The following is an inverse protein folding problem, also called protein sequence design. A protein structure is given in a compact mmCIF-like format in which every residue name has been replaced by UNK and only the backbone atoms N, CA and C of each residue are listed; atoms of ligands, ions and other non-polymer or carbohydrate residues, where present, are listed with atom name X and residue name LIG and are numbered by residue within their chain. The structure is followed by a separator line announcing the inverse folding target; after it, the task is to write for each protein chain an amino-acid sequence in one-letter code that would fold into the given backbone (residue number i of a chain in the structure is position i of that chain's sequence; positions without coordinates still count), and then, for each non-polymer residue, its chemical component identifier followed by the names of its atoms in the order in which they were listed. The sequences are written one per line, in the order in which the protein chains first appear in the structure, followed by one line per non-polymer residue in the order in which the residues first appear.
data_IF_499520169158
#
_entry.id   IF_499520169158
#
_cell.length_a   1.000
_cell.length_b   1.000
_cell.length_c   1.000
_cell.angle_alpha   90.00
_cell.angle_beta   90.00
_cell.angle_gamma   90.00
#
_symmetry.space_group_name_H-M   'P 1'
#
loop_
_entity.id
_entity.type
_entity.pdbx_description
1 polymer ?
#
# COMPACT_ATOMS: atom_id res chain seq x y z
N UNK A 1 -0.75 29.30 11.40
CA UNK A 1 -1.23 28.94 13.01
C UNK A 1 -0.81 27.46 13.57
N UNK A 2 -0.43 26.60 13.09
CA UNK A 2 -0.08 25.44 13.84
C UNK A 2 1.29 25.71 14.83
N UNK A 3 1.53 25.98 14.97
CA UNK A 3 3.00 26.10 15.90
C UNK A 3 2.99 25.81 17.18
N UNK A 4 3.53 24.96 17.51
CA UNK A 4 3.37 24.49 18.77
C UNK A 4 2.00 23.24 19.23
N UNK A 5 1.30 23.18 17.95
CA UNK A 5 -0.09 22.82 18.17
C UNK A 5 0.83 21.04 17.17
N UNK A 6 1.12 21.39 16.39
CA UNK A 6 1.87 19.68 15.17
C UNK A 6 3.11 20.00 15.36
N UNK A 7 3.55 18.96 15.03
CA UNK A 7 5.53 18.76 15.07
C UNK A 7 5.52 17.72 13.89
N UNK A 8 6.87 17.64 13.60
CA UNK A 8 7.57 16.45 12.48
C UNK A 8 8.92 17.29 11.90
N UNK A 9 9.61 15.86 11.42
CA UNK A 9 10.70 16.09 10.84
C UNK A 9 10.89 16.76 9.85
N UNK A 10 9.54 17.54 8.97
CA UNK A 10 9.58 18.22 7.81
C UNK A 10 9.04 19.35 8.32
N UNK A 11 8.69 19.74 9.63
CA UNK A 11 7.87 20.96 9.84
C UNK A 11 8.15 22.53 9.83
N UNK A 12 9.85 22.46 10.60
CA UNK A 12 10.88 23.17 10.16
C UNK A 12 10.95 23.76 8.56
N UNK A 13 10.90 22.49 7.92
CA UNK A 13 11.39 22.88 6.47
C UNK A 13 10.05 23.52 5.60
N UNK A 14 9.36 23.34 5.95
CA UNK A 14 7.79 24.05 5.31
C UNK A 14 7.56 25.34 6.23
N UNK A 15 8.03 24.90 7.57
CA UNK A 15 7.00 26.61 7.79
C UNK A 15 8.11 27.88 8.27
N UNK A 16 9.54 27.54 8.49
CA UNK A 16 10.70 28.62 8.52
C UNK A 16 11.60 28.43 7.85
N UNK A 17 11.71 27.44 7.03
CA UNK A 17 13.17 27.26 6.29
C UNK A 17 12.95 27.24 4.49
N UNK A 18 11.76 27.13 4.59
CA UNK A 18 11.22 27.75 2.66
C UNK A 18 12.11 26.65 1.97
N UNK A 19 12.46 24.92 2.73
CA UNK A 19 13.13 24.40 2.06
C UNK A 19 12.30 22.63 1.40
N UNK A 20 11.04 23.09 1.87
CA UNK A 20 10.12 22.00 1.12
C UNK A 20 9.27 22.75 0.53
N UNK A 21 9.35 22.08 -0.79
CA UNK A 21 8.36 22.64 -2.41
C UNK A 21 7.51 21.99 -2.94
N UNK A 22 6.28 22.16 -2.62
CA UNK A 22 5.14 21.44 -3.70
C UNK A 22 5.02 22.01 -5.09
N UNK A 23 5.17 21.55 -6.17
CA UNK A 23 5.43 21.63 -7.35
C UNK A 23 4.03 21.30 -8.27
N UNK A 24 3.72 20.29 -8.93
CA UNK A 24 2.11 19.92 -9.22
C UNK A 24 1.68 19.24 -8.42
N UNK A 25 0.14 19.58 -8.43
CA UNK A 25 -0.86 19.19 -8.20
C UNK A 25 -1.16 18.06 -8.75
N UNK A 26 -1.27 16.61 -8.75
CA UNK A 26 -1.77 15.54 -9.22
C UNK A 26 -3.52 14.76 -8.82
N UNK A 27 -3.92 15.40 -7.46
CA UNK A 27 -5.44 15.18 -7.21
C UNK A 27 -6.10 15.58 -8.20
N UNK A 28 -7.49 14.76 -8.42
CA UNK A 28 -8.73 15.07 -8.85
C UNK A 28 -9.60 15.16 -7.47
N UNK A 29 -9.46 14.65 -6.83
CA UNK A 29 -10.46 15.18 -5.39
C UNK A 29 -9.74 15.85 -4.62
N UNK A 30 -10.56 17.00 -3.91
CA UNK A 30 -10.12 18.43 -3.25
C UNK A 30 -9.84 17.61 -1.68
N UNK A 31 -10.33 16.85 -1.17
CA UNK A 31 -9.93 16.19 -0.07
C UNK A 31 -8.67 15.00 0.09
N UNK A 32 -8.15 14.61 -1.05
CA UNK A 32 -7.00 14.23 -0.74
C UNK A 32 -5.86 14.74 -2.03
N UNK A 33 -5.20 16.16 -1.07
CA UNK A 33 -4.17 16.79 -2.12
C UNK A 33 -2.93 15.69 -2.16
N UNK A 34 -2.14 15.31 -3.04
CA UNK A 34 -1.20 14.56 -3.69
C UNK A 34 -0.62 15.72 -4.66
N UNK A 35 0.80 16.06 -4.24
CA UNK A 35 1.82 16.33 -4.85
C UNK A 35 3.72 16.29 -5.32
N UNK A 36 3.58 16.52 -6.75
CA UNK A 36 4.93 16.24 -6.66
C UNK A 36 5.72 17.28 -5.81
N UNK A 37 7.37 17.15 -5.49
CA UNK A 37 7.76 18.03 -4.62
C UNK A 37 9.43 17.51 -4.41
N UNK A 38 9.92 18.52 -3.79
CA UNK A 38 11.50 18.35 -3.22
C UNK A 38 11.91 19.22 -2.26
N UNK A 39 12.18 17.83 -1.20
CA UNK A 39 12.74 18.64 0.08
C UNK A 39 14.44 18.72 0.32
N UNK A 40 15.26 19.26 0.36
CA UNK A 40 16.44 19.22 0.40
C UNK A 40 16.97 18.38 -0.95
N UNK A 41 18.01 17.69 -0.76
CA UNK A 41 18.24 16.29 -2.13
C UNK A 41 16.96 15.84 -2.41
N UNK A 42 16.16 15.87 -1.69
CA UNK A 42 15.16 14.24 -2.12
C UNK A 42 14.04 14.98 -3.29
N UNK A 43 13.88 14.39 -4.16
CA UNK A 43 12.58 14.42 -4.97
C UNK A 43 11.57 13.30 -4.30
N UNK A 44 9.88 14.04 -3.88
CA UNK A 44 8.94 13.06 -3.42
C UNK A 44 7.41 13.62 -4.01
N UNK A 45 6.64 12.50 -3.40
CA UNK A 45 5.62 12.62 -3.30
C UNK A 45 5.14 12.77 -1.77
N UNK A 46 4.13 14.14 -2.08
CA UNK A 46 3.53 14.92 -0.73
C UNK A 46 2.40 14.82 -0.88
N UNK A 47 1.92 13.93 0.33
CA UNK A 47 0.37 13.81 0.48
C UNK A 47 -0.18 14.69 1.70
N UNK A 48 -1.15 15.14 1.34
CA UNK A 48 -2.05 15.99 2.68
C UNK A 48 -3.66 16.06 2.48
N UNK A 49 -3.93 15.34 3.33
CA UNK A 49 -5.60 15.31 3.56
C UNK A 49 -5.88 16.48 4.34
N UNK A 50 -6.86 17.45 3.41
CA UNK A 50 -8.03 18.09 3.44
C UNK A 50 -9.08 17.70 4.10
N UNK A 51 -9.50 18.29 5.04
CA UNK A 51 -10.65 17.91 5.95
C UNK A 51 -11.93 18.38 4.94
N UNK A 52 -13.56 17.11 5.33
CA UNK A 52 -14.29 17.43 4.48
C UNK A 52 -14.74 18.81 3.87
N UNK A 53 -14.29 19.04 2.78
CA UNK A 53 -15.05 20.21 1.91
C UNK A 53 -16.32 20.42 1.73
N UNK A 54 -16.99 20.84 2.81
CA UNK A 54 -18.36 20.91 2.37
C UNK A 54 -18.37 21.83 0.94
N UNK A 55 -19.64 21.32 0.21
CA UNK A 55 -20.27 21.90 -0.89
C UNK A 55 -19.56 23.05 -1.46
N UNK A 56 -19.42 23.36 -2.63
CA UNK A 56 -18.72 24.79 -3.42
C UNK A 56 -19.86 25.01 -3.79
N UNK A 57 -21.00 25.53 -3.95
CA UNK A 57 -22.10 26.30 -4.63
C UNK A 57 -21.59 27.91 -4.99
N UNK A 58 -21.59 27.91 -6.37
CA UNK A 58 -20.79 29.21 -7.23
C UNK A 58 -21.44 30.30 -6.65
N UNK A 59 -21.18 30.82 -5.84
CA UNK A 59 -22.03 32.28 -5.71
C UNK A 59 -21.34 32.73 -4.45
N UNK A 60 -21.48 31.83 -3.14
CA UNK A 60 -21.16 32.53 -2.01
C UNK A 60 -20.18 32.54 -1.12
N UNK A 61 -19.63 33.68 -0.54
CA UNK A 61 -18.39 33.82 0.00
C UNK A 61 -17.73 32.12 0.71
N UNK A 62 -16.64 31.98 0.68
CA UNK A 62 -16.28 30.53 1.24
C UNK A 62 -16.40 30.55 3.02
N UNK A 63 -17.38 30.21 3.53
CA UNK A 63 -17.61 29.76 5.01
C UNK A 63 -16.39 29.33 5.48
N UNK A 64 -15.72 29.64 6.62
CA UNK A 64 -14.93 29.44 7.23
C UNK A 64 -14.32 28.26 7.47
N UNK A 65 -13.22 26.95 6.64
CA UNK A 65 -13.16 25.85 6.79
C UNK A 65 -13.54 25.08 8.71
N UNK A 66 -14.59 24.27 8.39
CA UNK A 66 -14.72 23.57 9.39
C UNK A 66 -13.67 22.91 9.45
N UNK A 67 -12.50 23.43 9.97
CA UNK A 67 -11.18 22.06 10.01
C UNK A 67 -11.95 21.60 10.64
N UNK A 68 -11.81 20.32 10.76
CA UNK A 68 -11.95 18.51 11.32
C UNK A 68 -11.02 18.61 12.69
N UNK A 69 -11.09 18.44 13.67
CA UNK A 69 -10.32 18.66 14.59
C UNK A 69 -8.96 17.20 14.83
N UNK A 70 -8.15 17.11 13.67
CA UNK A 70 -7.82 16.27 12.98
C UNK A 70 -6.16 15.97 13.98
N UNK A 71 -5.97 17.46 15.12
CA UNK A 71 -4.78 17.54 15.84
C UNK A 71 -5.35 17.47 17.42
N UNK A 72 -6.27 17.08 17.88
CA UNK A 72 -7.01 16.93 19.04
C UNK A 72 -6.60 15.97 19.93
N UNK A 73 -6.08 14.91 19.49
CA UNK A 73 -5.38 13.74 20.39
C UNK A 73 -4.71 13.61 19.62
N UNK A 74 -3.78 13.12 20.59
CA UNK A 74 -3.97 13.05 22.04
C UNK A 74 -4.18 14.86 22.59
N UNK A 75 -5.21 14.88 23.92
CA UNK A 75 -5.29 16.07 24.68
C UNK A 75 -4.12 16.19 25.22
N UNK A 76 -4.22 17.72 25.90
CA UNK A 76 -2.68 18.38 26.46
C UNK A 76 -2.74 17.53 28.21
N UNK A 77 -1.92 16.94 28.94
CA UNK A 77 -2.00 16.65 29.52
C UNK A 77 -1.71 14.64 29.33
N UNK A 78 -1.97 14.34 28.59
CA UNK A 78 -1.67 12.86 27.96
C UNK A 78 -0.11 12.18 28.42
N UNK A 79 0.11 11.43 28.99
CA UNK A 79 1.84 10.75 29.33
C UNK A 79 1.99 10.54 28.19
N UNK A 80 3.35 10.04 27.94
CA UNK A 80 3.72 9.28 26.94
C UNK A 80 3.37 7.78 27.41
N UNK A 81 3.55 6.67 28.04
CA UNK A 81 2.43 5.87 28.84
C UNK A 81 0.98 6.13 28.09
N UNK A 82 0.49 6.76 28.33
CA UNK A 82 -1.32 6.83 28.26
C UNK A 82 -0.77 6.78 26.43
N UNK A 83 -0.30 7.48 26.02
CA UNK A 83 0.07 7.93 24.55
C UNK A 83 0.42 6.25 23.56
N UNK A 84 1.10 6.05 24.46
CA UNK A 84 1.70 3.97 23.89
C UNK A 84 0.22 3.26 24.19
N UNK A 85 -0.07 3.73 25.35
CA UNK A 85 -1.20 2.76 25.36
C UNK A 85 -2.28 3.10 24.00
N UNK A 86 -2.37 4.40 23.69
CA UNK A 86 -3.51 4.35 22.89
C UNK A 86 -2.82 4.28 21.40
N UNK A 87 -1.53 4.30 21.32
CA UNK A 87 -1.22 3.64 19.71
C UNK A 87 -1.36 2.12 19.80
N UNK A 88 -0.92 1.47 20.79
CA UNK A 88 -1.32 -0.22 21.43
C UNK A 88 -2.44 -0.51 20.67
N UNK A 89 -3.80 0.53 21.31
CA UNK A 89 -5.36 -0.16 21.10
C UNK A 89 -5.32 0.42 19.76
N UNK A 90 -5.13 1.13 19.43
CA UNK A 90 -5.23 1.44 17.99
C UNK A 90 -5.20 0.41 16.82
N UNK A 91 -3.98 0.25 16.62
CA UNK A 91 -3.05 -0.80 16.37
C UNK A 91 -3.50 -2.37 16.79
N UNK A 92 -4.12 -2.39 17.94
CA UNK A 92 -4.83 -3.46 17.82
C UNK A 92 -6.11 -3.61 17.45
N UNK A 93 -6.94 -2.62 17.11
CA UNK A 93 -8.07 -2.64 16.65
C UNK A 93 -8.33 -2.58 15.00
N UNK A 94 -7.20 -2.37 14.32
CA UNK A 94 -6.68 -2.71 12.71
C UNK A 94 -6.20 -4.06 12.69
N UNK A 95 -5.06 -4.46 13.76
CA UNK A 95 -4.41 -5.65 13.03
C UNK A 95 -5.20 -6.58 13.89
N UNK A 96 -5.57 -6.69 14.97
CA UNK A 96 -6.42 -7.81 15.92
C UNK A 96 -5.07 -8.02 16.87
N UNK A 97 -4.88 -9.02 17.34
CA UNK A 97 -4.27 -9.83 18.79
C UNK A 97 -3.05 -10.03 18.29
N UNK A 98 -1.97 -9.29 18.34
CA UNK A 98 -0.44 -9.51 17.82
C UNK A 98 0.58 -9.92 18.84
N UNK A 99 1.15 -11.08 18.75
CA UNK A 99 1.94 -10.80 19.32
C UNK A 99 3.49 -9.72 19.83
N UNK A 100 3.85 -9.46 18.76
CA UNK A 100 4.54 -8.49 18.20
C UNK A 100 4.42 -7.28 18.64
N UNK A 101 3.18 -6.81 18.65
CA UNK A 101 2.74 -5.14 18.99
C UNK A 101 3.21 -4.55 19.44
N UNK A 102 4.05 -4.98 20.41
CA UNK A 102 4.37 -3.99 21.68
C UNK A 102 5.84 -3.60 20.91
N UNK A 103 6.47 -4.58 19.67
CA UNK A 103 7.83 -3.86 19.48
C UNK A 103 7.24 -2.99 18.86
N UNK A 104 6.65 -3.04 17.38
CA UNK A 104 5.64 -2.16 16.23
C UNK A 104 5.14 -0.53 17.14
N UNK A 105 4.65 -0.50 18.66
CA UNK A 105 4.60 0.84 18.92
C UNK A 105 5.77 1.31 19.65
N UNK A 106 6.90 0.60 20.02
CA UNK A 106 8.10 1.02 20.34
C UNK A 106 8.70 1.72 19.09
N UNK A 107 8.92 0.50 17.94
CA UNK A 107 9.18 1.19 16.51
C UNK A 107 8.58 2.78 16.00
N UNK A 108 7.00 2.82 16.51
CA UNK A 108 6.10 4.15 16.21
C UNK A 108 6.57 5.42 17.04
N UNK A 109 6.72 5.08 17.95
CA UNK A 109 7.09 6.26 18.69
C UNK A 109 8.95 6.63 18.91
N UNK A 110 9.30 5.60 18.07
CA UNK A 110 10.91 6.07 17.56
C UNK A 110 10.88 6.88 16.25
N UNK A 111 9.52 6.85 15.66
CA UNK A 111 9.51 7.71 14.59
C UNK A 111 8.89 9.15 15.00
N UNK A 112 8.00 8.92 15.80
CA UNK A 112 7.17 10.15 16.93
C UNK A 112 8.40 11.25 17.45
N UNK A 113 9.68 10.70 17.85
CA UNK A 113 10.20 11.83 18.65
C UNK A 113 11.41 12.03 16.87
N UNK A 114 10.53 13.05 16.50
CA UNK A 114 10.72 13.87 14.78
C UNK A 114 12.46 14.48 15.70
N UNK A 115 12.51 14.82 16.79
CA UNK A 115 13.46 15.98 17.03
C UNK A 115 14.86 15.00 17.65
N UNK A 116 14.37 13.57 17.97
CA UNK A 116 15.45 13.12 18.22
C UNK A 116 16.50 12.91 20.01
N UNK A 117 15.25 13.65 20.71
CA UNK A 117 15.68 14.37 21.95
C UNK A 117 15.57 12.79 22.82
N UNK A 118 15.08 11.77 22.71
CA UNK A 118 14.80 10.63 23.32
C UNK A 118 13.17 10.72 24.31
N UNK A 119 12.48 11.65 23.77
CA UNK A 119 11.29 12.09 24.46
C UNK A 119 9.71 12.20 22.98
N UNK A 120 8.42 12.44 23.65
CA UNK A 120 7.53 12.94 22.46
C UNK A 120 7.09 13.36 23.38
N UNK A 121 7.06 14.51 22.35
CA UNK A 121 6.04 16.07 23.23
C UNK A 121 4.71 15.50 22.68
N UNK A 122 3.66 16.37 23.05
CA UNK A 122 2.18 16.39 22.60
C UNK A 122 2.64 16.48 20.95
N UNK A 123 3.30 18.18 20.50
CA UNK A 123 3.07 17.97 19.30
C UNK A 123 3.10 16.73 18.29
N UNK A 124 4.27 16.40 18.53
CA UNK A 124 4.83 15.04 18.05
C UNK A 124 4.15 14.21 17.95
N UNK A 125 3.28 13.47 19.32
CA UNK A 125 2.10 12.43 19.61
C UNK A 125 0.69 13.05 18.89
N UNK A 126 0.39 14.52 18.86
CA UNK A 126 -0.76 14.57 18.02
C UNK A 126 -0.58 14.17 16.18
N UNK A 127 0.80 14.36 16.08
CA UNK A 127 1.34 14.45 14.57
C UNK A 127 1.67 13.04 14.14
N UNK A 128 2.01 12.23 15.08
CA UNK A 128 1.92 10.61 14.40
C UNK A 128 0.52 10.05 15.13
N UNK A 129 -0.35 10.47 15.97
CA UNK A 129 -1.68 10.08 15.87
C UNK A 129 -2.12 10.21 14.54
N UNK A 130 -2.34 11.69 13.97
CA UNK A 130 -2.73 11.94 12.63
C UNK A 130 -2.52 11.13 11.59
N UNK A 131 -1.36 11.01 11.71
CA UNK A 131 -0.29 10.01 10.51
C UNK A 131 -0.89 8.54 11.07
N UNK A 132 -0.95 7.82 12.05
CA UNK A 132 -1.21 6.52 11.89
C UNK A 132 -2.76 6.13 11.40
N UNK A 133 -3.56 7.16 11.22
CA UNK A 133 -5.11 6.84 10.97
C UNK A 133 -4.98 7.02 8.99
N UNK A 134 -3.94 7.10 8.89
CA UNK A 134 -3.63 6.46 7.28
C UNK A 134 -2.78 5.44 6.87
N UNK A 135 -3.52 4.27 6.29
CA UNK A 135 -3.75 3.18 5.91
C UNK A 135 -1.95 3.40 5.07
N UNK A 136 -1.45 4.10 4.19
CA UNK A 136 -0.89 3.91 3.78
C UNK A 136 0.82 4.52 4.71
N UNK A 137 0.19 5.08 5.56
CA UNK A 137 1.40 5.77 6.55
C UNK A 137 1.61 4.17 6.97
N UNK A 138 0.47 3.72 8.25
CA UNK A 138 0.80 2.30 8.67
C UNK A 138 1.53 1.59 8.35
N UNK A 139 1.05 1.07 6.43
CA UNK A 139 1.52 -0.19 5.61
C UNK A 139 3.19 0.33 5.25
N UNK A 140 3.40 1.36 5.64
CA UNK A 140 4.74 2.33 5.18
C UNK A 140 5.59 1.85 6.20
N UNK A 141 5.27 1.74 7.86
CA UNK A 141 5.75 1.29 8.61
C UNK A 141 5.93 0.16 8.87
N UNK A 142 4.80 -0.59 8.96
CA UNK A 142 5.07 -2.41 8.81
C UNK A 142 6.11 -2.77 7.89
N UNK A 143 6.48 -2.38 6.87
CA UNK A 143 6.86 -3.30 5.75
C UNK A 143 8.21 -2.37 5.88
N UNK A 144 8.65 -1.36 6.74
CA UNK A 144 9.55 -0.48 6.22
C UNK A 144 11.09 -0.75 6.04
N UNK A 145 11.12 -2.41 7.18
CA UNK A 145 12.21 -2.90 6.50
C UNK A 145 12.18 -3.98 5.32
N UNK A 146 11.13 -4.14 4.84
CA UNK A 146 11.08 -5.10 3.78
C UNK A 146 11.35 -4.42 2.63
N UNK A 147 11.54 -3.09 2.60
CA UNK A 147 11.34 -2.29 1.11
C UNK A 147 10.72 -2.14 -0.08
N UNK A 148 9.23 -3.05 0.15
CA UNK A 148 8.24 -3.01 -0.96
C UNK A 148 7.82 -1.73 -1.00
N UNK A 149 7.78 -0.93 -0.31
CA UNK A 149 6.74 0.09 0.17
C UNK A 149 7.62 1.27 -0.20
N UNK A 150 7.09 2.73 -0.58
CA UNK A 150 7.58 4.10 -0.62
C UNK A 150 8.19 4.74 0.52
N UNK A 151 9.46 4.53 0.68
CA UNK A 151 10.02 5.49 1.72
C UNK A 151 9.52 7.13 2.61
N UNK A 152 9.07 6.89 3.47
CA UNK A 152 8.57 8.05 4.27
C UNK A 152 10.05 8.86 4.94
N UNK A 153 9.79 9.83 3.85
CA UNK A 153 10.82 10.66 4.27
C UNK A 153 11.02 11.70 5.26
N UNK A 154 9.37 12.51 5.67
CA UNK A 154 8.77 13.28 6.78
C UNK A 154 7.87 13.56 6.95
N UNK A 155 7.38 14.39 7.73
CA UNK A 155 6.05 14.78 7.91
C UNK A 155 6.03 15.75 8.84
N UNK A 156 4.85 16.68 8.61
CA UNK A 156 4.47 17.72 9.72
C UNK A 156 3.23 17.51 9.89
N UNK A 157 2.44 17.78 11.22
CA UNK A 157 1.26 17.00 11.45
C UNK A 157 0.65 15.69 10.45
N UNK A 158 -0.19 16.06 9.93
CA UNK A 158 -0.92 15.09 8.83
C UNK A 158 -0.43 14.84 7.37
N UNK A 159 0.31 15.99 7.05
CA UNK A 159 1.05 16.11 5.60
C UNK A 159 2.67 15.37 5.68
N UNK A 160 2.76 14.32 4.69
CA UNK A 160 3.44 13.63 4.84
C UNK A 160 4.21 13.25 3.11
N UNK A 161 5.90 13.39 3.48
CA UNK A 161 6.90 13.08 2.04
C UNK A 161 7.30 11.72 1.80
N UNK A 162 6.25 10.90 1.11
CA UNK A 162 7.11 9.71 0.34
C UNK A 162 8.27 10.09 -0.61
N UNK A 163 9.06 8.99 -0.75
CA UNK A 163 10.08 9.07 -2.08
C UNK A 163 9.47 8.91 -3.49
N UNK A 164 10.08 9.32 -4.76
CA UNK A 164 9.23 9.18 -5.80
C UNK A 164 9.72 7.83 -6.40
N UNK A 165 8.37 7.11 -6.69
CA UNK A 165 8.70 5.96 -7.31
C UNK A 165 8.88 6.76 -8.72
N UNK A 166 10.09 6.08 -9.59
CA UNK A 166 9.74 6.95 -10.86
C UNK A 166 8.96 6.32 -12.11
N UNK A 167 8.96 4.84 -11.91
CA UNK A 167 8.10 4.06 -13.12
C UNK A 167 7.04 3.29 -12.73
N UNK A 168 5.73 3.92 -13.09
CA UNK A 168 4.47 2.94 -12.71
C UNK A 168 3.48 3.30 -13.67
N UNK A 169 1.98 2.18 -14.32
CA UNK A 169 2.09 1.87 -13.22
C UNK A 169 3.29 0.02 -13.54
N UNK A 170 2.76 -1.18 -13.31
CA UNK A 170 3.91 -2.34 -13.70
C UNK A 170 3.53 -2.71 -14.68
N UNK A 171 2.49 -2.53 -15.23
CA UNK A 171 2.59 -2.49 -17.18
C UNK A 171 0.79 -1.82 -17.43
N UNK A 172 1.05 -1.87 -18.86
CA UNK A 172 -0.28 -0.82 -18.73
C UNK A 172 0.17 0.70 -19.11
N UNK A 173 -0.83 1.00 -19.87
CA UNK A 173 -0.89 2.31 -20.39
C UNK A 173 -1.72 3.54 -19.13
N UNK A 174 -1.56 4.21 -18.06
CA UNK A 174 -1.90 5.48 -17.46
C UNK A 174 -2.59 6.32 -18.78
N UNK A 175 -3.39 6.60 -19.68
CA UNK A 175 -3.72 7.64 -20.41
C UNK A 175 -4.37 8.42 -19.51
N UNK A 176 -4.80 10.28 -19.61
CA UNK A 176 -5.43 10.58 -19.14
C UNK A 176 -7.01 10.93 -19.89
N UNK A 177 -7.86 10.92 -19.18
CA UNK A 177 -9.47 10.59 -19.39
C UNK A 177 -9.84 11.23 -20.83
N UNK A 178 -9.33 12.39 -21.59
CA UNK A 178 -9.94 12.36 -23.17
C UNK A 178 -9.36 11.36 -23.95
N UNK A 179 -8.28 10.90 -23.86
CA UNK A 179 -7.33 10.00 -24.73
C UNK A 179 -7.74 8.33 -24.46
N UNK A 180 -8.39 8.47 -23.33
CA UNK A 180 -8.64 6.80 -23.32
C UNK A 180 -9.64 6.29 -24.37
N UNK A 181 -10.87 7.30 -25.10
CA UNK A 181 -11.38 7.13 -25.76
C UNK A 181 -11.44 7.17 -27.19
N UNK A 182 -10.09 7.52 -27.30
CA UNK A 182 -9.54 7.54 -28.93
C UNK A 182 -8.77 5.94 -28.90
N UNK A 183 -8.40 5.58 -28.12
CA UNK A 183 -7.41 4.25 -28.55
C UNK A 183 -8.80 2.73 -28.30
N UNK A 184 -8.74 2.16 -29.25
CA UNK A 184 -9.48 0.91 -29.54
C UNK A 184 -8.65 0.02 -28.62
N UNK A 185 -9.59 -0.42 -27.82
CA UNK A 185 -9.64 -1.93 -26.73
C UNK A 185 -8.27 -2.73 -27.69
N UNK A 186 -8.11 -3.52 -28.55
CA UNK A 186 -6.93 -3.81 -28.69
C UNK A 186 -5.47 -3.50 -29.13
N UNK A 187 -5.54 -1.91 -29.48
CA UNK A 187 -4.51 -1.13 -29.51
C UNK A 187 -3.84 -0.87 -27.91
N UNK A 188 -4.36 -0.79 -27.19
CA UNK A 188 -3.97 -0.69 -25.89
C UNK A 188 -2.72 -1.72 -25.42
N UNK A 189 -3.87 -3.06 -25.59
CA UNK A 189 -2.81 -4.20 -25.45
C UNK A 189 -0.88 -4.06 -25.92
N UNK A 190 -1.47 -3.63 -27.09
CA UNK A 190 -0.24 -3.32 -28.06
C UNK A 190 0.70 -2.17 -27.55
N UNK A 191 0.61 -1.08 -27.47
CA UNK A 191 0.81 0.02 -27.11
C UNK A 191 1.46 -0.31 -25.66
N UNK A 192 1.48 -1.46 -24.38
CA UNK A 192 1.65 -1.72 -23.51
C UNK A 192 3.30 -2.08 -23.91
N UNK A 193 3.27 -2.81 -24.63
CA UNK A 193 5.11 -3.58 -25.67
C UNK A 193 5.79 -2.98 -25.69
N UNK A 194 5.89 -1.72 -25.99
CA UNK A 194 6.99 -0.48 -26.46
C UNK A 194 7.55 -0.22 -24.81
N UNK A 195 7.53 0.20 -23.79
CA UNK A 195 7.23 0.48 -22.29
C UNK A 195 7.29 -0.42 -21.36
N UNK A 196 7.89 -1.67 -21.79
CA UNK A 196 8.11 -2.69 -20.57
C UNK A 196 9.58 -2.99 -20.66
N UNK A 197 10.02 -3.20 -19.50
CA UNK A 197 11.65 -3.21 -19.19
C UNK A 197 11.73 -4.74 -20.02
N UNK A 198 13.20 -4.83 -20.73
CA UNK A 198 13.95 -6.31 -20.94
C UNK A 198 13.37 -7.50 -20.25
N UNK A 199 12.95 -8.70 -20.62
CA UNK A 199 12.26 -9.91 -19.84
C UNK A 199 13.19 -10.18 -18.51
N UNK A 200 14.40 -9.89 -18.51
CA UNK A 200 15.29 -9.95 -17.15
C UNK A 200 14.89 -8.84 -16.08
N UNK A 201 14.64 -7.74 -16.24
CA UNK A 201 14.18 -6.58 -15.50
C UNK A 201 12.80 -7.39 -15.03
N UNK A 202 12.08 -7.74 -16.20
CA UNK A 202 10.49 -7.95 -15.59
C UNK A 202 10.89 -9.16 -14.75
N UNK A 203 11.31 -9.94 -14.68
CA UNK A 203 11.75 -10.89 -13.95
C UNK A 203 11.78 -10.42 -12.47
N UNK A 204 13.10 -9.55 -12.10
CA UNK A 204 13.39 -9.22 -11.38
C UNK A 204 12.40 -8.49 -10.54
N UNK A 205 11.48 -7.45 -11.26
CA UNK A 205 10.32 -6.96 -10.80
C UNK A 205 9.07 -8.06 -10.06
N UNK A 206 9.32 -8.77 -11.01
CA UNK A 206 7.99 -10.01 -10.72
C UNK A 206 8.57 -10.23 -9.34
N UNK A 207 9.77 -10.79 -9.61
CA UNK A 207 10.15 -11.49 -8.09
C UNK A 207 9.50 -10.67 -6.81
N UNK A 208 10.11 -9.65 -6.72
CA UNK A 208 9.77 -8.73 -5.94
C UNK A 208 8.31 -8.31 -5.20
N UNK A 209 6.77 -8.57 -6.36
CA UNK A 209 5.59 -8.75 -6.39
C UNK A 209 5.75 -10.27 -5.15
N UNK A 210 6.38 -11.72 -5.97
CA UNK A 210 6.63 -12.26 -4.96
C UNK A 210 6.63 -12.48 -3.27
N UNK A 211 7.91 -11.58 -3.08
CA UNK A 211 8.37 -11.37 -1.72
C UNK A 211 7.28 -10.65 -1.18
N UNK A 212 6.69 -9.56 -1.98
CA UNK A 212 5.71 -8.83 -0.81
C UNK A 212 4.69 -9.36 -0.54
N UNK A 213 4.13 -10.60 -1.55
CA UNK A 213 3.03 -11.81 -1.17
C UNK A 213 3.47 -12.26 0.03
N UNK A 214 4.98 -13.11 0.24
CA UNK A 214 5.19 -13.67 0.99
C UNK A 214 5.36 -12.77 2.59
N UNK A 215 5.85 -11.46 2.18
CA UNK A 215 5.97 -10.30 3.43
C UNK A 215 4.97 -10.26 3.85
N UNK A 216 3.63 -10.18 3.13
CA UNK A 216 2.36 -9.70 3.93
C UNK A 216 1.67 -11.01 4.63
N UNK A 217 1.74 -12.08 4.13
CA UNK A 217 1.13 -12.97 4.21
C UNK A 217 1.65 -14.02 5.35
N UNK A 218 3.31 -13.77 5.40
CA UNK A 218 3.88 -14.34 7.02
C UNK A 218 4.52 -13.25 7.67
N UNK A 219 3.79 -11.91 7.84
CA UNK A 219 4.03 -10.69 8.51
C UNK A 219 4.57 -11.19 9.90
N UNK A 220 5.76 -10.38 10.31
CA UNK A 220 5.33 -10.16 12.27
C UNK A 220 4.47 -9.33 12.83
N UNK A 221 3.25 -8.76 12.12
CA UNK A 221 2.71 -7.88 12.46
C UNK A 221 1.12 -8.57 12.36
N UNK A 222 1.15 -9.60 11.59
CA UNK A 222 -0.43 -10.54 11.22
C UNK A 222 -0.47 -10.68 9.89
N UNK A 223 -1.17 -10.97 9.31
CA UNK A 223 -1.18 -11.47 7.76
C UNK A 223 -2.45 -10.50 7.12
N UNK A 224 -2.03 -10.09 6.17
CA UNK A 224 -2.75 -8.97 5.32
C UNK A 224 -3.26 -9.53 3.80
N UNK A 225 -4.47 -9.03 3.48
CA UNK A 225 -4.54 -9.50 1.93
C UNK A 225 -4.71 -8.78 0.97
N UNK A 226 -4.36 -9.03 0.01
CA UNK A 226 -4.46 -7.18 -1.11
C UNK A 226 -5.85 -7.58 -2.21
N UNK A 227 -7.06 -6.42 -1.43
CA UNK A 227 -8.04 -6.64 -1.90
C UNK A 227 -8.29 -6.08 -3.41
N UNK A 228 -6.98 -5.35 -3.88
CA UNK A 228 -7.23 -4.81 -5.25
C UNK A 228 -5.69 -5.26 -6.13
N UNK A 229 -5.50 -6.06 -6.84
CA UNK A 229 -4.31 -6.29 -7.24
C UNK A 229 -4.34 -5.67 -8.73
N UNK A 230 -4.34 -4.77 -9.06
CA UNK A 230 -4.18 -4.15 -10.43
C UNK A 230 -2.84 -3.66 -10.46
N UNK A 231 -2.28 -3.57 -11.66
CA UNK A 231 -0.84 -3.46 -12.13
C UNK A 231 -0.30 -1.53 -11.68
N UNK A 232 -2.19 -0.70 -11.80
CA UNK A 232 -1.88 0.53 -11.34
C UNK A 232 -1.46 0.94 -9.80
N UNK A 233 -1.68 -0.39 -8.72
CA UNK A 233 -1.40 -0.06 -7.58
C UNK A 233 0.59 -0.22 -7.22
N UNK A 234 0.88 -0.28 -8.18
CA UNK A 234 2.60 -1.18 -8.71
C UNK A 234 3.21 -0.10 -9.33
N UNK A 235 4.48 0.14 -9.36
CA UNK A 235 5.66 0.66 -9.63
C UNK A 235 6.96 0.17 -9.65
N UNK A 236 7.89 0.64 -9.90
CA UNK A 236 9.25 0.12 -9.47
C UNK A 236 10.64 1.40 -9.74
N UNK A 237 11.82 0.99 -9.07
CA UNK A 237 12.73 1.73 -8.74
C UNK A 237 13.73 1.62 -10.23
N UNK A 238 14.58 2.65 -10.18
CA UNK A 238 15.73 2.15 -11.69
C UNK A 238 16.59 0.81 -11.73
N UNK A 239 16.64 0.44 -10.34
CA UNK A 239 17.22 -0.77 -10.07
C UNK A 239 15.96 -1.73 -10.32
N UNK A 240 14.89 -1.44 -10.61
CA UNK A 240 14.12 -2.38 -11.05
C UNK A 240 13.55 -3.36 -9.46
N UNK A 241 14.01 -2.27 -8.65
CA UNK A 241 12.92 -2.95 -7.35
C UNK A 241 11.34 -2.36 -7.28
N UNK A 242 10.26 -3.48 -7.07
CA UNK A 242 8.85 -3.43 -7.00
C UNK A 242 8.58 -2.15 -6.08
N UNK A 243 7.63 -1.10 -5.93
CA UNK A 243 7.01 -0.76 -4.86
C UNK A 243 5.64 -0.86 -5.18
N UNK A 244 4.97 -0.79 -4.08
CA UNK A 244 3.53 -0.57 -3.37
C UNK A 244 3.29 0.63 -3.90
N UNK A 245 2.96 1.59 -4.35
CA UNK A 245 2.14 2.63 -4.58
C UNK A 245 1.15 3.00 -3.81
N UNK A 246 -0.13 2.29 -4.05
CA UNK A 246 -1.38 2.42 -3.65
C UNK A 246 -1.25 1.61 -2.15
N UNK A 247 -1.31 1.55 -0.99
CA UNK A 247 -1.41 0.88 0.02
C UNK A 247 -2.96 0.56 0.46
N UNK A 248 -3.74 1.14 -0.12
CA UNK A 248 -5.23 1.16 0.49
C UNK A 248 -5.71 -0.19 -0.40
N UNK A 249 -4.92 -1.13 -1.28
CA UNK A 249 -5.43 -2.31 -1.81
C UNK A 249 -5.12 -3.11 -0.87
N UNK A 250 -4.20 -3.01 0.20
CA UNK A 250 -3.47 -3.77 1.16
C UNK A 250 -4.51 -4.08 2.40
N UNK A 251 -5.41 -4.93 3.16
CA UNK A 251 -6.23 -4.57 4.33
C UNK A 251 -5.47 -6.40 5.17
N UNK A 252 -5.75 -5.78 6.85
CA UNK A 252 -5.97 -6.49 6.97
C UNK A 252 -6.66 -7.65 7.38
N UNK A 253 -6.22 -9.13 7.84
CA UNK A 253 -7.08 -9.83 7.72
C UNK A 253 -8.12 -10.08 8.88
N UNK A 254 -7.89 -9.61 10.12
CA UNK A 254 -8.93 -9.32 11.19
C UNK A 254 -10.14 -8.27 10.81
N UNK A 255 -9.50 -7.66 9.90
CA UNK A 255 -10.25 -6.23 9.95
C UNK A 255 -11.53 -6.68 8.24
N UNK A 256 -11.09 -7.72 7.72
CA UNK A 256 -11.50 -8.55 6.36
C UNK A 256 -12.82 -9.34 7.07
N UNK A 257 -12.13 -10.15 7.94
CA UNK A 257 -12.81 -11.52 8.30
C UNK A 257 -14.24 -10.31 9.44
N UNK A 258 -13.37 -9.88 10.32
CA UNK A 258 -15.08 -8.62 11.11
C UNK A 258 -16.09 -8.33 10.17
N UNK A 259 -15.28 -7.57 8.73
CA UNK A 259 -16.50 -7.03 8.17
C UNK A 259 -17.73 -8.30 7.21
N UNK A 260 -16.87 -9.58 6.87
CA UNK A 260 -17.64 -10.02 6.31
C UNK A 260 -18.37 -10.87 7.37
N UNK A 261 -18.33 -10.85 8.40
CA UNK A 261 -18.77 -12.06 9.60
C UNK A 261 -20.56 -11.02 9.48
N UNK A 262 -20.06 -9.83 9.65
CA UNK A 262 -21.37 -8.72 10.27
C UNK A 262 -22.29 -8.64 8.16
N UNK A 263 -21.53 -9.01 7.53
CA UNK A 263 -22.10 -8.91 6.03
C UNK A 263 -23.13 -10.03 5.50
N UNK A 264 -24.41 -9.79 5.10
CA UNK A 264 -25.48 -10.74 5.52
C UNK A 264 -25.41 -10.63 3.55
N UNK A 265 -25.73 -11.78 2.78
CA UNK A 265 -25.98 -12.37 1.73
C UNK A 265 -26.77 -12.88 1.12
N UNK A 266 -27.63 -13.27 -0.20
CA UNK A 266 -28.08 -14.11 -0.60
C UNK A 266 -27.30 -15.31 -1.57
N UNK A 267 -26.30 -14.69 -2.48
CA UNK A 267 -25.41 -15.18 -3.42
C UNK A 267 -24.01 -14.99 -2.73
N UNK A 268 -22.94 -15.72 -2.88
CA UNK A 268 -21.64 -15.16 -3.17
C UNK A 268 -21.08 -14.03 -3.78
N UNK A 269 -21.80 -13.65 -4.75
CA UNK A 269 -21.78 -12.05 -5.38
C UNK A 269 -21.86 -11.30 -4.61
N UNK A 270 -22.73 -11.33 -3.53
CA UNK A 270 -23.10 -10.36 -2.33
C UNK A 270 -21.79 -10.06 -1.27
N UNK A 271 -20.58 -11.14 -1.42
CA UNK A 271 -19.40 -11.50 -0.37
C UNK A 271 -18.24 -10.93 -1.47
N UNK A 272 -18.38 -10.01 -1.60
CA UNK A 272 -17.01 -8.86 -2.26
C UNK A 272 -16.72 -7.79 -0.47
N UNK A 273 -15.50 -7.45 -0.55
CA UNK A 273 -14.56 -6.89 -0.15
C UNK A 273 -13.64 -6.38 -1.62
N UNK A 274 -13.42 -4.45 -1.04
CA UNK A 274 -12.87 -3.95 -2.24
C UNK A 274 -13.26 -4.35 -3.48
N UNK A 275 -12.29 -4.91 -4.78
CA UNK A 275 -12.27 -5.06 -5.82
C UNK A 275 -12.65 -6.55 -6.20
N UNK A 276 -11.53 -7.17 -5.68
CA UNK A 276 -11.16 -8.69 -5.91
C UNK A 276 -10.98 -9.61 -4.63
N UNK A 277 -11.22 -8.97 -3.30
CA UNK A 277 -11.41 -10.14 -2.04
C UNK A 277 -12.74 -10.51 -2.26
N UNK A 278 -13.39 -11.69 -2.79
CA UNK A 278 -14.49 -13.05 -2.27
C UNK A 278 -14.00 -13.48 -1.57
N UNK A 279 -15.77 -13.95 -0.48
CA UNK A 279 -15.42 -15.43 0.00
C UNK A 279 -16.87 -16.13 -0.32
N UNK A 280 -17.26 -17.05 -0.01
CA UNK A 280 -18.71 -17.32 -0.50
C UNK A 280 -19.36 -17.37 0.73
N UNK A 281 -20.97 -16.89 0.51
CA UNK A 281 -21.96 -17.02 0.94
C UNK A 281 -22.69 -18.34 2.04
N UNK A 282 -22.66 -18.40 3.31
CA UNK A 282 -22.99 -19.53 4.12
C UNK A 282 -24.50 -19.12 4.21
N UNK A 283 -25.23 -20.01 3.32
CA UNK A 283 -26.51 -20.08 2.86
C UNK A 283 -27.57 -20.32 4.26
N UNK A 284 -26.68 -21.34 4.90
CA UNK A 284 -27.40 -21.65 6.44
C UNK A 284 -27.88 -20.33 7.31
N UNK A 285 -26.36 -19.75 7.53
CA UNK A 285 -26.62 -18.40 8.09
C UNK A 285 -27.04 -17.19 7.36
N UNK A 286 -26.98 -17.23 6.60
CA UNK A 286 -27.38 -16.18 5.19
C UNK A 286 -25.96 -14.93 5.69
N UNK A 287 -24.88 -15.53 5.88
CA UNK A 287 -23.92 -14.09 6.04
C UNK A 287 -22.53 -14.75 5.28
N UNK A 288 -21.87 -14.26 4.87
CA UNK A 288 -20.58 -14.09 3.89
C UNK A 288 -19.69 -14.76 5.33
N UNK A 289 -18.47 -16.21 4.60
CA UNK A 289 -17.98 -17.00 5.37
C UNK A 289 -16.75 -16.12 5.31
N UNK A 290 -15.98 -16.26 6.06
CA UNK A 290 -14.79 -15.74 6.67
C UNK A 290 -13.21 -15.25 6.00
N UNK A 291 -12.82 -16.43 5.17
CA UNK A 291 -12.29 -17.35 4.73
C UNK A 291 -12.16 -16.60 3.06
N UNK A 292 -10.99 -15.83 2.54
CA UNK A 292 -11.19 -15.29 1.33
C UNK A 292 -10.97 -16.72 0.13
N UNK A 293 -11.71 -17.15 -0.85
CA UNK A 293 -11.42 -18.16 -1.79
C UNK A 293 -10.45 -18.20 -2.44
N UNK A 294 -10.11 -17.07 -2.60
CA UNK A 294 -8.67 -16.75 -3.80
C UNK A 294 -7.40 -16.28 -2.73
N UNK A 295 -5.99 -17.25 -2.59
CA UNK A 295 -5.31 -16.20 -2.28
C UNK A 295 -4.66 -15.32 -2.60
N UNK A 296 -3.44 -14.37 -2.04
CA UNK A 296 -2.98 -13.54 -2.12
C UNK A 296 -1.98 -13.72 -3.67
N UNK A 297 -1.76 -14.97 -3.23
CA UNK A 297 -0.52 -15.66 -4.45
C UNK A 297 -1.20 -16.06 -5.74
N UNK A 298 -2.34 -16.94 -5.45
CA UNK A 298 -3.25 -16.50 -6.84
C UNK A 298 -3.45 -15.51 -7.69
N UNK A 299 -3.73 -14.71 -7.09
CA UNK A 299 -3.77 -12.89 -7.34
C UNK A 299 -2.26 -12.45 -8.09
N UNK A 300 -1.45 -12.32 -7.60
CA UNK A 300 -0.54 -12.42 -8.10
C UNK A 300 0.04 -13.19 -9.08
N UNK A 301 -0.06 -14.34 -9.17
CA UNK A 301 0.14 -15.03 -10.33
C UNK A 301 -0.91 -14.57 -11.74
N UNK A 302 -1.82 -14.73 -11.69
CA UNK A 302 -2.31 -14.01 -12.50
C UNK A 302 -2.33 -12.56 -13.20
N UNK A 303 -2.13 -11.55 -11.99
CA UNK A 303 -1.63 -10.82 -12.37
C UNK A 303 -0.46 -10.57 -13.43
N UNK A 304 0.46 -11.66 -12.67
CA UNK A 304 2.19 -11.49 -13.68
C UNK A 304 2.24 -12.37 -14.79
N UNK A 305 0.58 -13.27 -15.27
CA UNK A 305 0.76 -14.28 -16.23
C UNK A 305 1.35 -13.67 -17.31
N UNK A 306 0.36 -12.63 -17.94
CA UNK A 306 0.59 -11.94 -19.36
C UNK A 306 1.93 -11.08 -19.22
N UNK A 307 2.47 -10.24 -18.15
CA UNK A 307 3.79 -9.80 -18.16
C UNK A 307 4.94 -10.77 -18.20
N UNK A 308 5.05 -11.25 -17.80
CA UNK A 308 5.83 -12.77 -17.29
C UNK A 308 5.94 -13.56 -18.66
N UNK A 309 4.47 -14.07 -19.48
CA UNK A 309 4.91 -14.93 -20.03
C UNK A 309 5.22 -14.42 -21.48
N UNK A 310 4.83 -12.95 -21.79
CA UNK A 310 4.71 -12.25 -23.07
C UNK A 310 6.89 -11.55 -22.65
N UNK A 311 7.63 -12.51 -24.09
CA UNK A 311 8.97 -12.29 -24.31
C UNK A 311 9.58 -13.14 -23.62
N UNK A 312 9.22 -13.99 -23.18
CA UNK A 312 9.95 -15.41 -22.19
C UNK A 312 10.84 -16.04 -22.99
N UNK A 313 12.13 -16.38 -22.82
CA UNK A 313 12.83 -17.28 -23.47
C UNK A 313 12.39 -18.92 -23.70
N UNK A 314 12.53 -19.13 -24.93
CA UNK A 314 11.60 -20.30 -25.54
C UNK A 314 11.80 -21.54 -24.13
N UNK A 315 13.30 -21.51 -23.91
CA UNK A 315 13.17 -22.64 -22.74
C UNK A 315 12.67 -22.58 -21.22
N UNK A 316 12.72 -21.87 -20.70
CA UNK A 316 11.57 -21.32 -19.67
C UNK A 316 10.00 -21.17 -19.21
N UNK A 317 9.96 -20.80 -21.71
CA UNK A 317 7.81 -20.68 -21.46
C UNK A 317 6.78 -21.23 -21.05
N UNK A 318 7.58 -22.94 -21.09
CA UNK A 318 6.70 -24.15 -20.64
C UNK A 318 6.25 -24.03 -19.40
N UNK A 319 7.21 -24.58 -18.63
CA UNK A 319 7.54 -24.52 -17.41
C UNK A 319 7.10 -23.04 -16.46
N UNK A 320 7.22 -22.10 -17.14
CA UNK A 320 6.57 -21.02 -16.25
C UNK A 320 5.27 -20.65 -16.28
N UNK A 321 4.64 -20.87 -17.58
CA UNK A 321 3.41 -21.14 -17.84
C UNK A 321 2.59 -21.86 -17.32
N UNK A 322 3.01 -22.93 -16.77
CA UNK A 322 2.64 -24.68 -16.24
C UNK A 322 2.66 -24.06 -14.68
N UNK A 323 3.78 -23.45 -13.93
CA UNK A 323 4.14 -23.03 -12.98
C UNK A 323 2.84 -22.18 -12.55
N UNK A 324 2.75 -20.89 -13.53
CA UNK A 324 1.97 -20.02 -13.52
C UNK A 324 0.22 -20.12 -13.43
N UNK A 325 -0.22 -21.40 -13.79
CA UNK A 325 -1.35 -21.65 -13.68
C UNK A 325 -1.82 -22.82 -12.90
N UNK A 326 -0.49 -23.54 -12.07
CA UNK A 326 -0.82 -24.42 -11.15
C UNK A 326 -1.02 -22.65 -10.24
N UNK A 327 -0.63 -22.31 -9.93
CA UNK A 327 -0.75 -20.92 -9.03
C UNK A 327 -1.71 -20.24 -8.67
N UNK A 328 -2.39 -19.81 -10.09
CA UNK A 328 -3.72 -18.93 -9.98
C UNK A 328 -4.90 -20.32 -9.71
N UNK A 329 -4.86 -21.46 -9.54
CA UNK A 329 -5.52 -22.66 -9.30
C UNK A 329 -5.65 -23.06 -8.02
N UNK A 330 -4.32 -21.91 -6.79
CA UNK A 330 -5.27 -22.33 -5.13
C UNK A 330 -6.12 -21.57 -4.77
N UNK A 331 -6.45 -22.31 -3.83
CA UNK A 331 -7.87 -22.13 -3.26
C UNK A 331 -7.50 -21.60 -1.60
N UNK A 332 -8.15 -20.89 -1.04
CA UNK A 332 -7.88 -20.37 -0.30
C UNK A 332 -8.74 -21.16 1.16
N UNK A 333 -8.16 -22.29 1.56
CA UNK A 333 -8.41 -23.63 2.85
C UNK A 333 -7.25 -23.51 3.35
N UNK A 334 -7.55 -23.42 5.02
CA UNK A 334 -6.74 -23.29 6.07
C UNK A 334 -6.24 -24.18 6.18
N UNK A 335 -6.19 -25.63 6.09
CA UNK A 335 -5.69 -26.93 6.74
C UNK A 335 -4.47 -27.37 5.71
N UNK A 336 -4.45 -27.26 4.45
CA UNK A 336 -3.58 -28.21 3.61
C UNK A 336 -2.53 -27.08 2.87
N UNK A 337 -2.97 -25.62 2.99
CA UNK A 337 -2.35 -25.08 1.87
C UNK A 337 -0.91 -24.23 2.47
N UNK A 338 -0.36 -24.48 3.58
CA UNK A 338 1.24 -23.46 3.48
C UNK A 338 2.35 -24.55 2.93
N UNK A 339 2.38 -25.50 2.68
CA UNK A 339 2.96 -26.32 1.88
C UNK A 339 2.90 -26.48 0.52
N UNK A 340 1.91 -26.57 0.38
CA UNK A 340 1.81 -26.12 -1.77
C UNK A 340 1.93 -24.56 -1.95
N UNK A 341 0.88 -23.36 -0.91
CA UNK A 341 1.76 -22.15 -1.82
C UNK A 341 2.72 -21.96 -1.50
N UNK A 342 3.95 -22.70 -0.09
CA UNK A 342 5.02 -21.97 0.07
C UNK A 342 6.33 -23.40 -1.46
N UNK A 343 5.25 -24.27 -1.82
CA UNK A 343 6.43 -24.64 -2.75
C UNK A 343 5.76 -24.25 -4.21
N UNK A 344 4.83 -23.98 -4.38
CA UNK A 344 4.96 -23.35 -5.98
C UNK A 344 5.62 -21.86 -6.07
N UNK A 345 5.74 -21.16 -4.64
CA UNK A 345 6.34 -19.33 -4.60
C UNK A 345 7.89 -19.37 -4.68
N UNK A 346 7.83 -20.61 -4.25
CA UNK A 346 9.36 -21.24 -3.85
C UNK A 346 10.21 -21.60 -5.51
N UNK A 347 9.26 -22.41 -5.97
CA UNK A 347 9.50 -22.72 -7.20
C UNK A 347 9.62 -21.95 -8.48
N UNK A 348 8.69 -20.82 -8.46
CA UNK A 348 8.74 -19.69 -9.13
C UNK A 348 9.76 -18.89 -9.14
N UNK A 349 10.01 -18.19 -7.67
CA UNK A 349 11.34 -17.74 -7.45
C UNK A 349 12.53 -17.86 -8.00
N UNK A 350 13.00 -19.45 -7.88
CA UNK A 350 13.81 -20.18 -8.62
C UNK A 350 13.78 -20.29 -9.88
N UNK A 351 12.76 -20.54 -10.71
CA UNK A 351 13.18 -20.11 -12.19
C UNK A 351 12.53 -18.75 -12.31
N UNK A 352 12.45 -17.97 -11.89
CA UNK A 352 12.97 -16.43 -12.35
C UNK A 352 14.39 -15.66 -11.44
N UNK A 353 14.74 -16.68 -10.76
CA UNK A 353 15.76 -16.19 -10.20
C UNK A 353 17.25 -16.61 -11.37
N UNK A 354 17.39 -18.22 -11.79
CA UNK A 354 17.95 -18.61 -12.48
C UNK A 354 18.40 -17.97 -13.64
N UNK A 355 17.15 -17.16 -14.35
CA UNK A 355 17.07 -16.71 -15.54
C UNK A 355 17.94 -15.24 -15.18
N UNK A 356 17.66 -14.86 -14.15
CA UNK A 356 18.34 -13.08 -13.50
C UNK A 356 19.48 -13.38 -13.41
N UNK A 357 20.37 -14.76 -12.60
CA UNK A 357 21.88 -14.80 -12.43
C UNK A 357 22.50 -14.91 -13.85
N UNK A 358 21.78 -15.10 -14.78
CA UNK A 358 22.94 -15.62 -15.89
C UNK A 358 23.16 -14.47 -16.66
N UNK A 359 22.41 -13.26 -16.37
CA UNK A 359 22.37 -12.05 -16.76
C UNK A 359 23.34 -11.05 -15.80
N UNK A 360 24.40 -10.27 -16.51
CA UNK A 360 25.64 -9.48 -15.98
C UNK A 360 24.75 -8.36 -15.35
N UNK A 361 23.66 -7.95 -15.33
CA UNK A 361 23.13 -6.52 -14.75
C UNK A 361 22.65 -6.50 -13.79
N UNK A 362 22.86 -7.41 -12.68
CA UNK A 362 22.99 -7.86 -11.14
C UNK A 362 23.04 -6.23 -10.61
#
# INVERSE_FOLDING_TARGET
EWKGIIDGSACSSLCDKDTLYMSRCLSTLPNNQVYTGSWGDHDGIIRCKLGEVVHYELGEEPEPRREAPMFDKPTRGTSVEKFREMVFNHLKSKLGEQANLASLVSQILSVADGNKDGRVSLPEARSTWALLQMDEVLLGLLLQDRGHTPRLLGYCGDLYMTERVPYGPLYGLSLPWPLVSWVPNGVQRTMDQWFTPSWPRKAKISMGLLELVEDIFHGTYGSFLICDLAAEHFGYTDRHELRLTNARAVVPEDEFRRTMRVLKCETDADCVYGVDCQTSCDMSEKRCREEPVQPNLAKACSTLKDYLLRGAPSELREELERQLYACMALKGNAGQMNMEHSLILNNLKALLWRQISHTKDS
#
